data_IF_728105772249
#
_entry.id   IF_728105772249
#
_cell.length_a   1.000
_cell.length_b   1.000
_cell.length_c   1.000
_cell.angle_alpha   90.00
_cell.angle_beta   90.00
_cell.angle_gamma   90.00
#
_symmetry.space_group_name_H-M   'P 1'
#
loop_
_entity.id
_entity.type
_entity.pdbx_description
1 polymer ?
#
# COMPACT_ATOMS: atom_id res chain seq x y z
N UNK A 1 2.73 8.18 11.79
CA UNK A 1 2.93 6.77 12.23
C UNK A 1 2.20 6.16 10.61
N UNK A 2 3.10 4.92 10.12
CA UNK A 2 2.79 4.19 8.88
C UNK A 2 2.59 2.67 9.67
N UNK A 3 1.70 2.44 9.61
CA UNK A 3 0.84 1.12 9.63
C UNK A 3 0.47 -0.07 8.91
N UNK A 4 1.57 -0.46 8.01
CA UNK A 4 0.67 -1.64 7.35
C UNK A 4 0.02 -2.71 8.09
N UNK A 5 -1.44 -2.72 7.99
CA UNK A 5 -2.59 -3.55 8.31
C UNK A 5 -3.02 -4.74 7.47
N UNK A 6 -3.17 -4.59 6.28
CA UNK A 6 -3.72 -5.99 5.50
C UNK A 6 -2.80 -5.88 3.46
N UNK A 7 -3.02 -7.21 3.45
CA UNK A 7 -2.41 -7.40 2.27
C UNK A 7 -4.19 -8.23 1.67
N UNK A 8 -3.92 -8.15 0.23
CA UNK A 8 -5.29 -8.52 -0.50
C UNK A 8 -4.89 -8.64 -1.80
N UNK A 9 -5.52 -10.08 -2.20
CA UNK A 9 -5.36 -10.35 -3.90
C UNK A 9 -3.73 -10.51 -4.51
N UNK A 10 -3.02 -11.03 -3.42
CA UNK A 10 -1.86 -11.96 -3.65
C UNK A 10 -1.95 -12.74 -5.03
N UNK A 11 -1.06 -12.63 -6.21
CA UNK A 11 -0.96 -13.99 -7.19
C UNK A 11 0.78 -13.65 -7.54
N UNK A 12 0.58 -15.11 -7.34
CA UNK A 12 1.66 -15.69 -8.03
C UNK A 12 1.82 -15.82 -9.63
N UNK A 13 2.71 -15.13 -10.17
CA UNK A 13 2.42 -15.18 -11.64
C UNK A 13 3.60 -16.04 -12.54
N UNK A 14 4.15 -15.55 -13.04
CA UNK A 14 5.85 -16.65 -12.93
C UNK A 14 6.54 -16.81 -11.63
N UNK A 15 7.34 -17.74 -11.90
CA UNK A 15 8.73 -18.23 -10.30
C UNK A 15 9.35 -17.70 -10.50
N UNK A 16 10.11 -16.90 -9.28
CA UNK A 16 11.51 -16.12 -9.18
C UNK A 16 12.19 -17.35 -9.02
N UNK A 17 13.65 -17.67 -10.36
CA UNK A 17 14.13 -18.34 -9.50
C UNK A 17 15.24 -17.91 -9.17
N UNK A 18 16.35 -18.88 -8.47
CA UNK A 18 17.62 -18.18 -7.94
C UNK A 18 18.38 -17.05 -9.03
N UNK A 19 19.11 -15.96 -8.28
CA UNK A 19 19.88 -15.37 -9.01
C UNK A 19 18.70 -14.23 -9.46
N UNK A 20 17.46 -14.56 -10.04
CA UNK A 20 16.61 -13.76 -10.43
C UNK A 20 16.39 -12.22 -9.60
N UNK A 21 16.22 -10.73 -10.37
CA UNK A 21 16.44 -9.55 -9.72
C UNK A 21 14.79 -9.38 -9.47
N UNK A 22 14.40 -8.65 -8.90
CA UNK A 22 13.23 -8.54 -8.52
C UNK A 22 13.67 -7.05 -8.21
N UNK A 23 12.41 -5.98 -8.95
CA UNK A 23 11.74 -4.45 -9.15
C UNK A 23 11.14 -4.95 -8.46
N UNK A 24 10.34 -3.98 -7.55
CA UNK A 24 8.85 -3.48 -7.07
C UNK A 24 8.52 -2.33 -7.05
N UNK A 25 7.28 -2.27 -7.84
CA UNK A 25 6.60 -0.59 -8.26
C UNK A 25 5.49 -0.82 -7.52
N UNK A 26 4.88 0.55 -6.48
CA UNK A 26 4.38 0.62 -5.52
C UNK A 26 3.34 1.70 -5.79
N UNK A 27 2.35 1.82 -6.16
CA UNK A 27 1.37 2.96 -6.88
C UNK A 27 0.37 3.37 -5.96
N UNK A 28 0.15 4.10 -5.89
CA UNK A 28 -0.97 4.45 -5.06
C UNK A 28 -2.16 4.31 -5.87
N UNK A 29 -3.30 3.29 -5.84
CA UNK A 29 -3.77 3.12 -6.13
C UNK A 29 -5.61 3.50 -5.74
N UNK A 30 -6.05 4.09 -4.45
CA UNK A 30 -7.04 4.80 -3.55
C UNK A 30 -6.33 4.98 -2.20
N UNK A 31 -6.83 6.27 -2.01
CA UNK A 31 -7.07 7.46 -0.54
C UNK A 31 -8.02 6.93 -0.33
N UNK A 32 -8.42 6.51 1.00
CA UNK A 32 -9.36 6.87 1.77
C UNK A 32 -9.69 7.56 3.44
N UNK A 33 -9.80 8.71 3.48
CA UNK A 33 -10.07 9.66 4.63
C UNK A 33 -10.74 8.34 5.73
N UNK A 34 -9.98 8.62 6.82
CA UNK A 34 -10.95 7.98 8.07
C UNK A 34 -11.59 9.07 9.19
N UNK A 35 -12.85 9.12 9.32
CA UNK A 35 -13.10 10.46 9.98
C UNK A 35 -12.82 10.24 11.57
N UNK A 36 -11.88 11.18 11.90
CA UNK A 36 -11.93 11.18 13.49
C UNK A 36 -12.86 11.09 14.06
N UNK A 37 -13.25 10.26 15.42
CA UNK A 37 -14.26 10.08 16.43
C UNK A 37 -13.91 11.79 17.02
N UNK A 38 -13.19 12.06 17.89
CA UNK A 38 -13.03 13.09 18.69
C UNK A 38 -11.61 14.19 18.13
N UNK A 39 -11.72 15.08 18.58
CA UNK A 39 -10.68 16.16 18.32
C UNK A 39 -9.06 15.82 18.39
N UNK A 40 -9.41 14.67 19.00
CA UNK A 40 -8.03 14.68 19.98
C UNK A 40 -7.09 13.46 18.87
N UNK A 41 -8.01 12.77 18.57
CA UNK A 41 -7.83 11.42 17.72
C UNK A 41 -6.63 12.02 16.57
N UNK A 42 -5.70 11.73 16.46
CA UNK A 42 -5.13 11.85 15.33
C UNK A 42 -5.65 11.70 13.99
N UNK A 43 -5.43 12.82 13.02
CA UNK A 43 -6.40 12.48 11.61
C UNK A 43 -4.93 11.40 10.84
N UNK A 44 -5.88 10.68 10.52
CA UNK A 44 -5.09 9.05 9.65
C UNK A 44 -6.45 9.17 8.43
N UNK A 45 -5.69 8.03 7.55
CA UNK A 45 -6.32 7.63 6.12
C UNK A 45 -5.75 6.24 5.54
N UNK A 46 -6.27 5.48 5.22
CA UNK A 46 -6.00 4.23 4.33
C UNK A 46 -5.21 4.75 2.87
N UNK A 47 -4.09 4.32 2.11
CA UNK A 47 -3.95 4.45 1.13
C UNK A 47 -3.61 3.19 0.99
N UNK A 48 -4.65 2.41 0.10
CA UNK A 48 -4.05 0.92 -0.69
C UNK A 48 -3.05 1.36 -2.14
N UNK A 49 -2.15 0.55 -1.86
CA UNK A 49 -0.89 0.62 -2.96
C UNK A 49 -1.08 -0.81 -3.91
N UNK A 50 -1.23 -0.85 -4.88
CA UNK A 50 -0.87 -1.52 -6.51
C UNK A 50 0.66 -1.91 -5.91
N UNK A 51 0.86 -2.85 -6.22
CA UNK A 51 1.76 -3.57 -5.75
C UNK A 51 2.17 -4.58 -7.29
N UNK A 52 2.85 -4.33 -8.14
CA UNK A 52 3.71 -5.06 -9.21
C UNK A 52 4.98 -5.34 -8.55
N UNK A 53 5.27 -6.70 -8.97
CA UNK A 53 6.76 -6.83 -8.47
C UNK A 53 6.63 -7.94 -10.42
N UNK A 54 7.90 -7.09 -10.81
CA UNK A 54 8.53 -7.71 -12.24
C UNK A 54 10.20 -8.25 -11.78
N UNK A 55 10.33 -9.02 -12.28
CA UNK A 55 12.37 -9.67 -12.80
C UNK A 55 12.77 -8.88 -13.56
N UNK A 56 14.29 -9.03 -13.82
CA UNK A 56 14.80 -8.53 -14.83
C UNK A 56 14.24 -8.53 -16.57
N UNK A 57 13.79 -9.47 -16.20
CA UNK A 57 12.74 -9.48 -18.10
C UNK A 57 11.69 -9.09 -17.81
N UNK A 58 11.48 -7.78 -16.81
CA UNK A 58 10.67 -6.82 -16.80
C UNK A 58 9.28 -8.26 -17.03
N UNK A 59 9.20 -8.94 -16.75
CA UNK A 59 8.21 -9.97 -16.54
C UNK A 59 7.62 -10.02 -15.13
N UNK A 60 6.43 -9.99 -14.82
CA UNK A 60 5.11 -9.99 -13.48
C UNK A 60 5.33 -11.06 -12.63
N UNK A 61 6.08 -11.19 -11.69
CA UNK A 61 6.09 -12.36 -11.24
C UNK A 61 5.33 -12.64 -10.00
N UNK A 62 4.83 -11.29 -9.66
CA UNK A 62 3.48 -11.03 -8.20
C UNK A 62 2.85 -9.84 -8.47
N UNK A 63 1.80 -10.36 -8.10
CA UNK A 63 1.00 -8.62 -7.68
C UNK A 63 0.25 -9.36 -6.50
N UNK A 64 -0.08 -7.99 -5.92
CA UNK A 64 -1.22 -7.88 -4.77
C UNK A 64 -1.46 -6.31 -4.75
N UNK A 65 -2.10 -6.37 -3.07
CA UNK A 65 -2.51 -4.45 -3.24
C UNK A 65 -2.13 -4.55 -1.68
N UNK A 66 -1.31 -3.69 -0.92
CA UNK A 66 -1.32 -3.45 0.56
C UNK A 66 -2.36 -2.05 1.14
N UNK A 67 -2.62 -2.34 2.35
CA UNK A 67 -3.23 -1.34 2.98
C UNK A 67 -2.51 -0.82 3.70
N UNK A 68 -2.43 0.16 3.74
CA UNK A 68 -1.47 1.25 4.94
C UNK A 68 -2.40 2.08 5.55
N UNK A 69 -1.77 2.15 7.07
CA UNK A 69 -2.99 3.35 7.78
C UNK A 69 -1.84 4.24 7.69
N UNK A 70 -2.00 5.69 7.38
CA UNK A 70 -0.95 6.51 6.70
C UNK A 70 -2.06 8.00 7.37
N UNK A 71 -1.22 8.80 8.23
CA UNK A 71 -1.17 10.30 9.27
C UNK A 71 -1.70 11.20 7.36
N UNK A 72 -3.16 11.91 8.25
CA UNK A 72 -3.13 12.96 7.34
C UNK A 72 -2.54 14.87 7.82
N UNK A 73 -2.08 15.25 6.92
CA UNK A 73 -1.53 16.60 7.50
C UNK A 73 -3.02 17.47 8.18
N UNK A 74 -3.75 17.40 7.23
CA UNK A 74 -5.28 17.80 8.24
C UNK A 74 -6.74 17.33 8.40
N UNK A 75 -6.62 17.43 9.86
CA UNK A 75 -7.71 17.16 10.55
C UNK A 75 -9.19 17.97 9.81
N UNK A 76 -9.98 16.65 10.32
CA UNK A 76 -11.79 17.22 10.07
C UNK A 76 -12.10 17.95 11.13
N UNK A 77 -11.62 18.36 12.47
CA UNK A 77 -12.08 18.99 13.40
C UNK A 77 -10.96 20.57 13.03
N UNK A 78 -11.81 21.52 13.36
CA UNK A 78 -11.10 22.67 13.48
C UNK A 78 -9.71 22.71 14.49
N UNK A 79 -8.82 23.73 14.19
CA UNK A 79 -7.92 23.33 15.09
C UNK A 79 -8.15 25.09 16.46
#
# INVERSE_FOLDING_TARGET
MIANYGMENLRFIEPVKIDDTIQVRLTCKRKTAKPQKTAEDKPVGVVEWAVDITNQHQQIVARYSILTLVARMNGDFAA
#
